data_IF_915194199396
#
_entry.id   IF_915194199396
#
_cell.length_a   1.000
_cell.length_b   1.000
_cell.length_c   1.000
_cell.angle_alpha   90.00
_cell.angle_beta   90.00
_cell.angle_gamma   90.00
#
_symmetry.space_group_name_H-M   'P 1'
#
loop_
_entity.id
_entity.type
_entity.pdbx_description
1 polymer ?
#
# COMPACT_ATOMS: atom_id res chain seq x y z
N UNK A 1 -6.63 7.55 -0.56
CA UNK A 1 -6.80 8.32 0.65
C UNK A 1 -6.07 7.66 1.63
N UNK A 2 -6.66 8.15 3.10
CA UNK A 2 -6.42 7.33 3.97
C UNK A 2 -7.26 6.03 4.48
N UNK A 3 -6.48 4.99 4.81
CA UNK A 3 -7.49 3.67 4.88
C UNK A 3 -8.55 3.91 5.56
N UNK A 4 -8.87 5.04 6.64
CA UNK A 4 -9.93 5.54 7.89
C UNK A 4 -10.97 5.67 6.34
N UNK A 5 -10.50 6.87 5.46
CA UNK A 5 -11.54 7.48 4.50
C UNK A 5 -11.57 6.06 3.50
N UNK A 6 -11.13 5.10 3.44
CA UNK A 6 -11.53 3.98 2.39
C UNK A 6 -12.70 3.12 2.59
N UNK A 7 -12.58 3.17 3.85
CA UNK A 7 -13.30 2.16 5.17
C UNK A 7 -14.67 3.06 5.26
N UNK A 8 -14.66 4.29 5.45
CA UNK A 8 -15.89 5.28 5.27
C UNK A 8 -16.36 5.31 4.32
N UNK A 9 -15.92 5.55 2.96
CA UNK A 9 -16.66 5.03 1.24
C UNK A 9 -17.05 4.07 0.98
N UNK A 10 -16.46 3.28 1.83
CA UNK A 10 -17.00 1.74 1.71
C UNK A 10 -18.18 1.53 2.50
N UNK A 11 -18.26 1.81 3.49
CA UNK A 11 -19.66 1.63 4.41
C UNK A 11 -20.56 2.55 3.70
N UNK A 12 -20.57 4.02 3.48
CA UNK A 12 -21.50 4.52 2.41
C UNK A 12 -21.76 3.70 1.16
N UNK A 13 -20.97 3.50 0.55
CA UNK A 13 -21.45 2.78 -0.90
C UNK A 13 -22.38 0.97 -0.74
N UNK A 14 -21.68 0.56 0.83
CA UNK A 14 -21.96 -0.58 1.06
C UNK A 14 -24.23 -0.23 1.39
N UNK A 15 -24.18 0.18 2.28
CA UNK A 15 -25.07 1.17 2.62
C UNK A 15 -26.08 1.33 1.99
N UNK A 16 -25.69 2.10 0.75
CA UNK A 16 -26.30 2.82 -0.17
C UNK A 16 -27.44 0.96 -1.08
N UNK A 17 -25.81 0.37 -1.79
CA UNK A 17 -26.79 -0.91 -2.13
C UNK A 17 -27.36 -1.57 -1.04
N UNK A 18 -26.89 -1.58 0.02
CA UNK A 18 -28.50 -2.61 0.57
C UNK A 18 -29.50 -1.82 1.06
N UNK A 19 -29.87 -0.29 0.90
CA UNK A 19 -30.66 0.70 0.59
C UNK A 19 -31.45 -0.21 -0.71
N UNK A 20 -31.04 -0.18 -1.82
CA UNK A 20 -31.50 -0.80 -3.08
C UNK A 20 -31.84 -1.80 -3.39
N UNK A 21 -30.85 -2.65 -3.10
CA UNK A 21 -30.94 -4.12 -3.23
C UNK A 21 -31.70 -5.13 -1.72
N UNK A 22 -31.53 -4.46 -1.10
CA UNK A 22 -31.68 -5.37 0.03
C UNK A 22 -31.40 -6.75 0.26
N UNK A 23 -30.15 -6.50 0.01
CA UNK A 23 -29.40 -7.70 -0.02
C UNK A 23 -28.37 -7.73 1.02
N UNK A 24 -28.01 -8.69 2.39
CA UNK A 24 -26.69 -8.44 2.82
C UNK A 24 -25.93 -8.80 2.43
N UNK A 25 -25.80 -9.79 1.10
CA UNK A 25 -24.59 -10.24 0.17
C UNK A 25 -23.94 -9.34 -0.07
N UNK A 26 -24.94 -8.50 -1.05
CA UNK A 26 -24.65 -7.38 -2.13
C UNK A 26 -23.60 -6.50 -0.93
N UNK A 27 -24.31 -6.01 0.08
CA UNK A 27 -23.30 -5.01 1.30
C UNK A 27 -22.25 -5.41 1.73
N UNK A 28 -22.55 -6.94 1.83
CA UNK A 28 -21.75 -7.04 2.98
C UNK A 28 -20.23 -7.44 1.52
N UNK A 29 -20.23 -8.24 0.48
CA UNK A 29 -19.01 -8.08 -0.53
C UNK A 29 -18.60 -6.92 -1.02
N UNK A 30 -19.53 -6.48 -1.42
CA UNK A 30 -19.14 -4.56 -1.61
C UNK A 30 -18.08 -4.11 -0.54
N UNK A 31 -18.78 -4.34 0.71
CA UNK A 31 -17.89 -3.37 1.76
C UNK A 31 -16.95 -4.54 1.80
N UNK A 32 -16.40 -5.73 2.29
CA UNK A 32 -14.98 -6.84 1.77
C UNK A 32 -14.59 -6.14 0.22
N UNK A 33 -15.06 -6.28 -0.42
CA UNK A 33 -14.05 -5.63 -1.67
C UNK A 33 -13.57 -4.08 -1.77
N UNK A 34 -14.02 -3.18 -1.36
CA UNK A 34 -13.99 -1.95 -1.10
C UNK A 34 -12.83 -1.93 0.16
N UNK A 35 -12.67 -2.63 1.17
CA UNK A 35 -11.91 -2.39 2.24
C UNK A 35 -10.61 -3.54 2.62
N UNK A 36 -10.68 -4.39 1.91
CA UNK A 36 -9.66 -5.39 2.25
C UNK A 36 -8.70 -5.27 1.19
N UNK A 37 -9.41 -4.61 0.22
CA UNK A 37 -8.49 -4.65 -0.76
C UNK A 37 -7.18 -4.10 -0.17
N UNK A 38 -7.00 -3.00 0.65
CA UNK A 38 -6.00 -2.57 1.45
C UNK A 38 -4.72 -3.13 1.98
N UNK A 39 -5.23 -4.37 2.05
CA UNK A 39 -4.45 -5.52 3.34
C UNK A 39 -3.17 -5.96 2.24
N UNK A 40 -3.14 -6.08 1.08
CA UNK A 40 -2.29 -5.79 -0.09
C UNK A 40 -1.13 -5.25 0.37
N UNK A 41 -1.31 -4.37 0.79
CA UNK A 41 0.47 -3.32 1.53
C UNK A 41 1.23 -3.82 2.51
N UNK A 42 0.32 -4.58 3.27
CA UNK A 42 1.12 -5.64 4.10
C UNK A 42 2.08 -6.33 3.06
N UNK A 43 1.65 -7.09 2.33
CA UNK A 43 3.03 -8.25 1.59
C UNK A 43 3.87 -6.88 1.02
N UNK A 44 3.33 -5.81 0.19
CA UNK A 44 4.25 -4.92 0.17
C UNK A 44 5.44 -4.33 1.05
N UNK A 45 4.52 -4.42 2.13
CA UNK A 45 5.58 -4.04 3.19
C UNK A 45 6.71 -4.98 3.44
N UNK A 46 5.75 -5.83 3.81
CA UNK A 46 6.85 -7.60 4.14
C UNK A 46 7.75 -7.97 3.37
N UNK A 47 8.19 -7.18 1.78
CA UNK A 47 8.84 -7.43 1.07
C UNK A 47 9.80 -6.42 0.72
N UNK A 48 9.99 -5.31 1.80
CA UNK A 48 10.47 -3.93 1.47
C UNK A 48 11.82 -4.09 1.61
N UNK A 49 12.76 -3.99 0.95
CA UNK A 49 14.53 -4.53 1.64
C UNK A 49 14.80 -3.60 2.84
N UNK A 50 14.18 -2.40 2.86
CA UNK A 50 14.69 -1.46 4.25
C UNK A 50 13.78 -2.26 5.14
N UNK A 51 13.05 -2.78 5.18
CA UNK A 51 12.36 -3.53 6.40
C UNK A 51 13.52 -3.52 7.65
N UNK A 52 13.20 -2.39 8.63
CA UNK A 52 14.12 -2.73 9.70
C UNK A 52 14.81 -4.33 10.30
N UNK A 53 15.83 -4.69 9.99
CA UNK A 53 16.46 -6.01 10.32
C UNK A 53 15.80 -6.11 12.16
N UNK A 54 15.40 -5.14 12.50
CA UNK A 54 15.05 -5.39 14.40
C UNK A 54 13.62 -5.81 13.56
N UNK A 55 13.20 -7.25 14.47
CA UNK A 55 12.55 -8.16 14.04
C UNK A 55 10.74 -8.47 14.51
N UNK A 56 10.12 -6.93 14.66
CA UNK A 56 9.16 -6.63 15.22
C UNK A 56 7.97 -6.26 14.29
N UNK A 57 6.41 -6.30 13.78
CA UNK A 57 5.89 -5.53 12.71
C UNK A 57 5.84 -4.35 13.67
N UNK A 58 5.59 -2.93 13.32
CA UNK A 58 5.37 -2.01 14.03
C UNK A 58 4.18 -1.46 13.16
N UNK A 59 3.45 -1.15 13.58
CA UNK A 59 2.53 -0.32 12.96
C UNK A 59 2.49 0.92 12.90
N UNK A 60 3.57 2.05 13.94
CA UNK A 60 3.36 3.11 13.42
C UNK A 60 4.88 3.23 12.09
N UNK A 61 5.97 2.19 11.76
CA UNK A 61 6.39 2.34 11.17
C UNK A 61 5.83 2.04 9.45
N UNK A 62 4.94 0.89 9.86
CA UNK A 62 4.35 0.70 8.47
C UNK A 62 3.41 1.87 7.91
N UNK A 63 2.85 2.61 8.32
CA UNK A 63 1.86 4.00 8.23
C UNK A 63 3.16 4.71 7.66
N UNK A 64 4.24 5.32 8.12
CA UNK A 64 5.18 6.17 7.78
C UNK A 64 6.13 5.83 6.71
N UNK A 65 6.08 3.94 6.48
CA UNK A 65 6.56 4.03 4.77
C UNK A 65 5.38 4.26 3.79
N UNK A 66 4.29 3.66 4.22
CA UNK A 66 3.08 3.82 3.13
C UNK A 66 2.81 5.60 2.40
N UNK A 67 2.68 5.71 4.39
CA UNK A 67 2.29 7.51 3.80
C UNK A 67 3.42 8.34 2.94
N UNK A 68 4.38 8.29 3.52
CA UNK A 68 5.36 8.71 2.84
C UNK A 68 6.12 8.44 1.79
N UNK A 69 5.28 7.01 1.00
CA UNK A 69 5.59 7.04 -0.29
C UNK A 69 7.47 5.82 -0.32
N UNK A 70 7.89 5.32 0.79
CA UNK A 70 9.05 4.56 1.18
C UNK A 70 9.09 3.47 0.33
N UNK A 71 8.36 2.94 -0.14
CA UNK A 71 8.54 1.00 -1.23
C UNK A 71 9.11 1.67 -2.29
N UNK A 72 10.33 0.81 -2.21
CA UNK A 72 11.23 0.98 -3.63
C UNK A 72 10.52 0.10 -4.66
N UNK A 73 9.55 -0.97 -4.13
CA UNK A 73 8.49 -1.74 -5.49
C UNK A 73 7.26 -1.98 -4.58
N UNK A 74 6.15 -1.64 -5.55
CA UNK A 74 4.63 -1.33 -5.23
C UNK A 74 3.90 -2.69 -6.04
N UNK A 75 3.55 -3.67 -5.67
CA UNK A 75 2.74 -5.05 -6.10
C UNK A 75 1.64 -4.66 -5.95
N UNK A 76 0.97 -4.34 -4.56
CA UNK A 76 -0.86 -4.35 -4.43
C UNK A 76 -1.49 -4.84 -5.31
N UNK A 77 -1.03 -6.08 -5.27
CA UNK A 77 -1.62 -7.44 -6.25
C UNK A 77 -3.54 -7.24 -6.40
N UNK A 78 -4.38 -6.90 -5.31
CA UNK A 78 -5.43 -6.81 -5.03
C UNK A 78 -5.99 -5.24 -5.77
N UNK A 79 -5.09 -4.27 -6.18
CA UNK A 79 -5.29 -3.21 -6.64
C UNK A 79 -5.17 -3.06 -8.17
N UNK A 80 -5.56 -4.09 -8.32
CA UNK A 80 -5.18 -4.64 -10.33
C UNK A 80 -7.07 -4.24 -10.50
N UNK A 81 -6.79 -3.33 -11.44
CA UNK A 81 -8.27 -3.22 -11.86
C UNK A 81 -8.42 -4.74 -12.94
N UNK A 82 -7.91 -5.58 -13.15
CA UNK A 82 -7.49 -6.75 -14.45
C UNK A 82 -8.24 -7.59 -13.29
N UNK A 83 -7.90 -7.91 -12.12
CA UNK A 83 -8.98 -8.68 -10.89
C UNK A 83 -10.16 -8.38 -10.40
N UNK A 84 -10.39 -6.82 -10.49
CA UNK A 84 -11.51 -6.47 -9.97
C UNK A 84 -12.47 -6.70 -11.43
N UNK A 85 -12.16 -6.85 -12.63
CA UNK A 85 -12.78 -6.61 -14.01
C UNK A 85 -13.09 -8.51 -14.28
N UNK A 86 -12.00 -9.18 -13.83
CA UNK A 86 -12.03 -10.76 -13.64
C UNK A 86 -13.53 -10.72 -12.68
N UNK A 87 -13.46 -10.26 -11.34
CA UNK A 87 -14.70 -10.67 -10.76
C UNK A 87 -16.26 -10.46 -11.19
N UNK A 88 -15.89 -9.18 -12.05
CA UNK A 88 -17.23 -8.62 -12.54
C UNK A 88 -17.69 -9.87 -13.40
N UNK A 89 -16.69 -9.99 -14.28
CA UNK A 89 -17.02 -10.94 -15.56
C UNK A 89 -17.04 -12.43 -14.93
N UNK A 90 -16.57 -13.02 -13.77
CA UNK A 90 -17.10 -14.35 -13.28
C UNK A 90 -18.32 -13.90 -13.05
N UNK A 91 -18.83 -13.00 -11.62
CA UNK A 91 -20.07 -12.87 -11.58
C UNK A 91 -21.31 -12.73 -12.39
N UNK A 92 -20.90 -12.04 -14.04
CA UNK A 92 -21.77 -11.70 -14.90
C UNK A 92 -21.77 -13.68 -15.89
N UNK A 93 -20.88 -14.41 -15.81
CA UNK A 93 -20.81 -15.25 -16.87
C UNK A 93 -20.95 -16.68 -16.06
N UNK A 94 -21.08 -16.97 -14.70
CA UNK A 94 -21.20 -17.89 -14.07
C UNK A 94 -22.04 -17.81 -13.07
N UNK A 95 -23.47 -17.26 -13.19
CA UNK A 95 -24.63 -16.57 -12.09
C UNK A 95 -24.78 -17.13 -11.07
N UNK A 96 -24.21 -18.69 -10.80
CA UNK A 96 -24.13 -18.81 -8.78
C UNK A 96 -23.17 -18.25 -8.61
N UNK A 97 -22.25 -17.23 -8.80
CA UNK A 97 -21.36 -16.38 -8.14
C UNK A 97 -21.74 -14.86 -8.14
N UNK A 98 -23.05 -15.33 -8.87
CA UNK A 98 -23.12 -13.22 -9.26
C UNK A 98 -23.20 -13.01 -7.79
N UNK A 99 -23.65 -13.32 -7.15
CA UNK A 99 -24.46 -13.41 -5.81
C UNK A 99 -23.13 -12.35 -4.59
N UNK A 100 -22.28 -12.74 -5.18
CA UNK A 100 -20.75 -12.38 -4.45
C UNK A 100 -19.81 -11.97 -5.31
N UNK A 101 -19.10 -12.18 -6.12
CA UNK A 101 -17.99 -12.07 -7.26
C UNK A 101 -18.13 -10.22 -8.07
N UNK A 102 -19.82 -10.41 -8.31
CA UNK A 102 -20.13 -8.73 -8.36
C UNK A 102 -20.27 -7.83 -7.77
N UNK A 103 -20.49 -7.66 -6.58
CA UNK A 103 -20.49 -6.91 -4.87
C UNK A 103 -19.09 -6.77 -4.86
N UNK A 104 -18.40 -7.96 -4.88
CA UNK A 104 -16.32 -7.68 -4.63
C UNK A 104 -15.76 -7.09 -5.57
N UNK A 105 -15.90 -7.51 -7.03
CA UNK A 105 -15.40 -6.98 -7.75
C UNK A 105 -16.37 -5.19 -7.80
N UNK A 106 -17.01 -4.83 -7.95
CA UNK A 106 -17.35 -3.19 -7.74
C UNK A 106 -17.25 -2.85 -6.35
N UNK A 107 -17.21 -3.29 -5.07
CA UNK A 107 -16.72 -2.39 -4.05
C UNK A 107 -15.15 -2.33 -4.31
N UNK A 108 -14.14 -3.47 -4.94
CA UNK A 108 -12.62 -2.92 -5.48
C UNK A 108 -12.29 -1.96 -6.32
N UNK A 109 -13.33 -1.59 -7.54
CA UNK A 109 -13.54 -0.83 -8.84
C UNK A 109 -13.39 0.71 -8.25
N UNK A 110 -14.53 0.63 -7.07
CA UNK A 110 -14.79 1.92 -6.66
C UNK A 110 -13.49 2.52 -5.47
N UNK A 111 -13.23 1.72 -4.53
CA UNK A 111 -11.50 1.45 -3.71
C UNK A 111 -10.59 2.06 -4.79
N UNK A 112 -10.61 1.69 -6.27
CA UNK A 112 -9.06 2.04 -7.16
C UNK A 112 -9.92 2.98 -7.46
N UNK A 113 -11.00 3.54 -8.05
CA UNK A 113 -11.68 4.71 -8.51
C UNK A 113 -11.28 5.73 -7.87
N UNK A 114 -11.24 6.27 -6.48
CA UNK A 114 -11.60 6.60 -5.27
C UNK A 114 -10.06 7.39 -5.15
N UNK A 115 -8.89 6.13 -5.00
CA UNK A 115 -7.25 6.16 -5.41
C UNK A 115 -6.94 7.31 -6.41
N UNK A 116 -7.26 6.88 -7.93
CA UNK A 116 -7.29 7.54 -9.03
C UNK A 116 -7.66 9.16 -8.51
N UNK A 117 -8.95 9.76 -8.17
CA UNK A 117 -9.11 10.95 -8.07
C UNK A 117 -8.50 11.26 -6.58
N UNK A 118 -8.06 10.41 -5.64
CA UNK A 118 -7.97 11.50 -4.19
C UNK A 118 -6.39 11.46 -4.33
N UNK A 119 -5.86 9.93 -4.22
CA UNK A 119 -4.35 9.48 -4.61
C UNK A 119 -3.54 10.18 -5.86
N UNK A 120 -4.34 10.75 -6.76
CA UNK A 120 -3.52 11.40 -8.07
C UNK A 120 -2.79 10.29 -8.73
N UNK A 121 -3.00 8.88 -8.46
CA UNK A 121 -2.30 7.82 -8.76
C UNK A 121 -3.24 7.45 -10.30
N UNK A 122 -1.96 7.77 -11.30
CA UNK A 122 -2.60 7.34 -12.92
C UNK A 122 -3.24 6.04 -12.58
N UNK A 123 -4.24 5.80 -13.30
CA UNK A 123 -4.96 4.38 -14.13
C UNK A 123 -4.37 3.03 -14.47
N UNK A 124 -3.27 3.35 -15.43
CA UNK A 124 -2.64 2.55 -15.74
C UNK A 124 -1.56 1.87 -15.21
N UNK A 125 -1.48 2.58 -13.31
CA UNK A 125 -0.57 2.21 -12.51
C UNK A 125 -1.11 1.24 -11.52
N UNK A 126 -2.28 1.18 -11.96
CA UNK A 126 -3.27 0.32 -10.98
C UNK A 126 -3.37 -0.82 -11.80
N UNK A 127 -2.85 -0.88 -13.09
CA UNK A 127 -2.57 -2.40 -14.05
C UNK A 127 -1.81 -3.29 -13.33
N UNK A 128 -1.69 -4.62 -13.23
CA UNK A 128 -0.92 -5.39 -12.77
C UNK A 128 0.52 -5.84 -13.61
N UNK A 129 -0.29 -5.85 -15.25
CA UNK A 129 0.34 -6.20 -16.09
C UNK A 129 2.16 -5.00 -16.61
N UNK A 130 0.81 -4.00 -16.41
CA UNK A 130 1.86 -2.53 -16.50
C UNK A 130 3.18 -2.49 -15.62
N UNK A 131 2.73 -2.80 -14.22
CA UNK A 131 3.34 -2.34 -12.76
C UNK A 131 4.67 -3.64 -13.20
N UNK A 132 4.17 -5.09 -13.39
CA UNK A 132 5.45 -5.85 -13.90
C UNK A 132 6.19 -5.52 -15.00
N UNK A 133 5.29 -5.10 -16.24
CA UNK A 133 6.63 -4.48 -16.93
C UNK A 133 7.33 -3.44 -16.58
N UNK A 134 7.29 -2.72 -15.58
CA UNK A 134 8.03 -1.85 -15.30
C UNK A 134 8.51 -2.31 -13.99
N UNK A 135 8.38 -3.54 -13.87
CA UNK A 135 9.07 -4.23 -12.56
C UNK A 135 9.28 -4.05 -10.83
N UNK A 136 7.88 -3.51 -11.10
CA UNK A 136 6.97 -2.76 -9.77
C UNK A 136 7.92 -1.95 -9.66
N UNK A 137 8.45 -0.74 -10.00
CA UNK A 137 8.92 0.11 -9.89
C UNK A 137 8.04 1.66 -8.97
N UNK A 138 8.68 2.07 -8.02
CA UNK A 138 7.66 2.72 -7.08
C UNK A 138 7.86 4.36 -8.23
N UNK A 139 9.04 4.17 -9.16
CA UNK A 139 8.53 5.61 -9.82
C UNK A 139 7.78 5.93 -10.51
N UNK A 140 7.44 4.23 -11.42
CA UNK A 140 6.22 4.11 -12.40
C UNK A 140 4.71 4.27 -11.56
N UNK A 141 4.58 3.86 -10.57
CA UNK A 141 3.42 3.63 -9.90
C UNK A 141 2.84 5.43 -9.02
N UNK A 142 4.05 5.88 -8.16
CA UNK A 142 3.64 7.24 -7.64
C UNK A 142 3.92 8.38 -8.86
N UNK A 143 4.76 8.63 -9.78
CA UNK A 143 4.54 9.07 -10.78
C UNK A 143 4.95 10.92 -10.76
N UNK A 144 6.78 11.11 -9.91
CA UNK A 144 6.87 12.69 -9.84
C UNK A 144 6.42 13.82 -8.76
N UNK A 145 5.92 12.72 -7.70
CA UNK A 145 5.66 13.25 -6.31
C UNK A 145 6.85 12.53 -5.72
N UNK A 146 8.05 11.58 -5.47
CA UNK A 146 9.39 11.05 -5.20
C UNK A 146 9.98 12.09 -4.28
N UNK A 147 9.40 13.28 -3.90
CA UNK A 147 9.75 14.57 -2.77
C UNK A 147 9.52 13.99 -1.15
N UNK A 148 10.79 13.61 -1.11
CA UNK A 148 10.63 13.26 0.55
C UNK A 148 12.14 12.07 1.05
N UNK A 149 13.27 13.11 1.17
CA UNK A 149 14.13 12.61 1.80
C UNK A 149 14.47 11.61 2.31
N UNK A 150 15.41 10.48 2.16
CA UNK A 150 15.78 9.22 2.72
C UNK A 150 15.96 9.49 3.73
N UNK A 151 14.70 8.79 4.77
CA UNK A 151 15.71 8.56 6.22
C UNK A 151 16.60 7.89 5.77
N UNK A 152 17.53 8.30 7.10
CA UNK A 152 18.81 7.30 7.21
C UNK A 152 18.68 5.76 7.25
N UNK A 153 19.63 5.13 6.46
CA UNK A 153 19.30 3.85 6.50
C UNK A 153 19.55 2.70 7.98
N UNK A 154 19.81 3.09 8.94
CA UNK A 154 20.53 2.61 10.06
C UNK A 154 19.33 2.96 11.37
N UNK A 155 18.69 1.40 11.83
CA UNK A 155 18.60 1.15 13.14
C UNK A 155 19.71 2.15 14.00
N UNK A 156 18.62 2.76 14.84
CA UNK A 156 20.18 3.52 15.55
C UNK A 156 21.57 3.92 15.47
N UNK A 157 21.71 5.05 14.45
CA UNK A 157 23.00 5.79 14.87
C UNK A 157 22.42 6.27 16.61
N UNK A 158 22.77 5.72 17.19
CA UNK A 158 23.69 5.86 18.48
C UNK A 158 24.25 7.31 17.63
N UNK A 159 24.01 8.47 18.29
CA UNK A 159 25.06 9.96 18.12
C UNK A 159 26.21 9.29 18.38
N UNK A 160 27.48 9.35 17.37
CA UNK A 160 28.47 9.22 17.60
C UNK A 160 28.82 10.13 18.64
N UNK A 161 30.11 9.37 19.79
CA UNK A 161 30.24 10.43 20.73
C UNK A 161 31.01 11.60 20.41
N UNK A 162 30.96 12.66 20.44
CA UNK A 162 31.63 14.22 20.14
C UNK A 162 32.96 13.84 19.93
N UNK A 163 33.93 13.90 18.90
CA UNK A 163 34.62 13.90 18.73
C UNK A 163 36.01 14.99 19.56
N UNK A 164 35.72 14.75 20.82
CA UNK A 164 36.72 15.31 21.66
C UNK A 164 38.27 15.17 21.20
N UNK A 165 38.68 15.77 21.29
CA UNK A 165 40.56 15.54 21.32
C UNK A 165 41.18 14.21 20.74
N UNK A 166 41.42 14.51 19.53
CA UNK A 166 42.93 13.73 19.09
C UNK A 166 44.18 14.43 19.52
N UNK A 167 45.57 13.64 20.23
CA UNK A 167 46.84 13.62 20.35
C UNK A 167 47.22 14.26 21.65
N UNK A 168 47.91 14.38 22.51
CA UNK A 168 49.60 13.87 21.69
C UNK A 168 50.05 11.95 22.77
N UNK A 169 50.45 11.47 22.40
CA UNK A 169 51.39 10.19 23.26
C UNK A 169 52.80 10.48 22.54
N UNK A 170 53.47 11.43 23.47
CA UNK A 170 55.07 11.22 23.30
C UNK A 170 55.91 10.16 23.88
N UNK A 171 56.34 9.33 22.92
CA UNK A 171 57.78 8.19 23.61
C UNK A 171 58.98 8.27 23.84
N UNK A 172 59.72 7.76 24.70
CA UNK A 172 60.49 7.92 25.74
C UNK A 172 62.02 7.97 25.24
N UNK A 173 62.90 8.69 25.96
CA UNK A 173 64.18 8.71 25.87
C UNK A 173 64.81 9.18 27.42
N UNK A 174 65.55 8.02 28.29
CA UNK A 174 66.56 7.38 28.32
C UNK A 174 67.68 8.66 28.35
N UNK A 175 68.35 8.40 29.67
CA UNK A 175 69.34 9.09 29.98
C UNK A 175 69.38 9.76 31.45
#
# INVERSE_FOLDING_TARGET
MKPGSHLAASLAVSAALYALFRSLSISFWSLAGGTLIDIDHLYDYAVHPRRPACRDFSLRHFFDVMYNRRLDRVFVLLHAFELAAALLVLGWAVPATGGWAIPLGFGMSVHILLDVLFNRIGVVAYSIVARAAHGFDNAFFYRKEAGGDRLPERCGAARPPSRGARLVRSAPRGG
#
